data_IF_861584649504
#
_entry.id   IF_861584649504
#
_cell.length_a   1.000
_cell.length_b   1.000
_cell.length_c   1.000
_cell.angle_alpha   90.00
_cell.angle_beta   90.00
_cell.angle_gamma   90.00
#
_symmetry.space_group_name_H-M   'P 1'
#
loop_
_entity.id
_entity.type
_entity.pdbx_description
1 polymer ?
#
# COMPACT_ATOMS: atom_id res chain seq x y z
N UNK A 1 -4.60 -44.15 65.71
CA UNK A 1 -5.77 -43.85 64.59
C UNK A 1 -5.77 -42.47 64.26
N UNK A 2 -5.52 -42.16 62.89
CA UNK A 2 -6.63 -41.08 62.68
C UNK A 2 -6.20 -39.34 62.93
N UNK A 3 -5.62 -38.35 62.65
CA UNK A 3 -5.62 -38.22 60.90
C UNK A 3 -4.64 -37.01 61.19
N UNK A 4 -3.92 -36.79 60.40
CA UNK A 4 -3.02 -35.37 59.95
C UNK A 4 -4.09 -34.78 58.93
N UNK A 5 -5.04 -33.98 58.91
CA UNK A 5 -5.60 -33.42 58.15
C UNK A 5 -4.91 -31.87 57.43
N UNK A 6 -3.91 -32.31 56.88
CA UNK A 6 -3.37 -31.29 55.78
C UNK A 6 -4.33 -30.19 54.84
N UNK A 7 -5.16 -29.12 55.27
CA UNK A 7 -4.92 -28.56 54.35
C UNK A 7 -4.58 -28.17 53.31
N UNK A 8 -4.83 -28.54 52.08
CA UNK A 8 -4.29 -28.33 50.57
C UNK A 8 -5.06 -27.02 50.34
N UNK A 9 -3.64 -25.94 50.86
CA UNK A 9 -3.95 -24.80 49.75
C UNK A 9 -3.55 -24.99 48.16
N UNK A 10 -4.50 -24.61 47.59
CA UNK A 10 -4.43 -24.41 45.77
C UNK A 10 -3.41 -23.47 45.28
N UNK A 11 -2.36 -24.32 44.80
CA UNK A 11 -1.32 -23.79 43.92
C UNK A 11 -1.35 -23.23 42.82
N UNK A 12 -2.63 -23.39 42.62
CA UNK A 12 -3.37 -22.34 41.36
C UNK A 12 -3.12 -20.72 41.48
N UNK A 13 -2.89 -20.25 40.32
CA UNK A 13 -2.48 -18.97 40.19
C UNK A 13 -3.94 -18.87 39.69
N UNK A 14 -5.04 -17.23 39.91
CA UNK A 14 -6.25 -17.12 39.77
C UNK A 14 -5.61 -15.89 38.27
N UNK A 15 -5.59 -16.28 37.06
CA UNK A 15 -5.55 -15.77 36.10
C UNK A 15 -6.95 -14.32 35.41
N UNK A 16 -6.91 -13.63 35.59
CA UNK A 16 -8.01 -12.87 34.96
C UNK A 16 -7.43 -12.36 33.68
N UNK A 17 -8.37 -12.38 32.82
CA UNK A 17 -8.70 -12.30 31.09
C UNK A 17 -9.28 -10.59 31.03
N UNK A 18 -8.76 -9.60 30.91
CA UNK A 18 -9.07 -8.62 30.71
C UNK A 18 -8.86 -8.25 28.96
N UNK A 19 -10.11 -7.75 28.52
CA UNK A 19 -10.07 -7.60 26.63
C UNK A 19 -9.50 -5.76 27.05
N UNK A 20 -8.35 -5.58 26.44
CA UNK A 20 -7.39 -4.41 26.60
C UNK A 20 -7.95 -3.04 25.85
N UNK A 21 -9.24 -3.39 24.73
CA UNK A 21 -10.02 -2.40 24.14
C UNK A 21 -11.14 -2.03 24.82
N UNK A 22 -11.37 -3.23 25.64
CA UNK A 22 -12.82 -2.65 26.12
C UNK A 22 -13.03 -2.62 27.37
N UNK A 23 -12.50 -2.75 28.27
CA UNK A 23 -11.90 -2.78 29.34
C UNK A 23 -12.63 -3.84 30.30
N UNK A 24 -13.47 -4.83 29.68
CA UNK A 24 -14.48 -5.56 30.50
C UNK A 24 -13.40 -6.78 30.90
N UNK A 25 -13.84 -7.34 31.56
CA UNK A 25 -13.20 -8.86 32.26
C UNK A 25 -13.73 -10.05 31.21
N UNK A 26 -13.24 -10.91 30.47
CA UNK A 26 -13.60 -11.63 29.96
C UNK A 26 -14.15 -12.98 30.37
N UNK A 27 -13.48 -13.69 31.35
CA UNK A 27 -13.14 -14.40 32.77
C UNK A 27 -12.47 -14.51 33.76
N UNK A 28 -12.63 -15.67 34.35
CA UNK A 28 -11.43 -15.86 35.06
C UNK A 28 -10.74 -17.72 35.39
N UNK A 29 -9.69 -17.79 35.14
CA UNK A 29 -9.04 -19.46 34.98
C UNK A 29 -8.88 -19.22 36.50
N UNK A 30 -7.99 -20.44 36.77
CA UNK A 30 -7.26 -20.81 37.57
C UNK A 30 -6.09 -22.17 37.47
N UNK A 31 -4.75 -21.39 36.87
CA UNK A 31 -3.66 -22.16 36.63
C UNK A 31 -2.88 -23.04 37.16
N UNK A 32 -2.08 -23.73 36.67
CA UNK A 32 -0.76 -24.18 37.68
C UNK A 32 0.50 -23.69 37.03
N UNK A 33 1.46 -23.12 38.03
CA UNK A 33 2.36 -22.47 37.53
C UNK A 33 3.62 -22.74 36.16
N UNK A 34 2.82 -24.16 35.72
CA UNK A 34 3.97 -24.78 34.52
C UNK A 34 3.16 -24.52 33.55
N UNK A 35 2.00 -23.90 33.52
CA UNK A 35 1.13 -23.67 32.78
C UNK A 35 1.51 -21.93 32.23
N UNK A 36 2.01 -21.42 32.73
CA UNK A 36 2.38 -20.10 32.34
C UNK A 36 3.47 -19.42 31.76
N UNK A 37 4.28 -18.37 31.01
CA UNK A 37 5.53 -18.53 31.05
C UNK A 37 6.35 -17.67 32.47
N UNK A 38 7.30 -17.70 32.21
CA UNK A 38 8.15 -17.13 33.42
C UNK A 38 8.49 -15.90 33.26
N UNK A 39 8.07 -15.37 32.03
CA UNK A 39 7.21 -13.70 31.74
C UNK A 39 6.77 -13.80 30.58
N UNK A 40 6.32 -12.13 30.93
CA UNK A 40 5.24 -12.04 29.65
C UNK A 40 5.88 -10.93 28.87
N UNK A 41 7.30 -10.13 28.91
CA UNK A 41 8.60 -9.64 28.06
C UNK A 41 7.96 -9.84 26.77
N UNK A 42 7.69 -11.18 26.24
CA UNK A 42 7.79 -11.85 25.05
C UNK A 42 6.31 -12.07 24.43
N UNK A 43 6.42 -11.36 23.57
CA UNK A 43 5.00 -11.60 22.57
C UNK A 43 4.05 -12.86 22.77
N UNK A 44 3.00 -13.15 23.86
CA UNK A 44 2.85 -14.34 24.25
C UNK A 44 1.35 -14.14 23.39
N UNK A 45 1.59 -15.43 22.80
CA UNK A 45 -0.10 -15.52 22.05
C UNK A 45 -0.91 -16.96 23.33
N UNK A 46 -2.20 -16.60 23.27
CA UNK A 46 -3.46 -17.69 23.78
C UNK A 46 -4.51 -17.72 22.49
N UNK A 47 -5.06 -19.06 23.20
CA UNK A 47 -6.06 -19.41 22.70
C UNK A 47 -7.00 -19.78 23.58
N UNK A 48 -8.02 -19.28 23.50
CA UNK A 48 -9.08 -18.93 24.23
C UNK A 48 -10.48 -19.14 23.31
N UNK A 49 -11.27 -20.46 23.78
CA UNK A 49 -12.28 -20.86 22.72
C UNK A 49 -11.53 -21.15 21.42
N UNK A 50 -12.18 -20.36 20.20
CA UNK A 50 -11.82 -20.41 18.79
C UNK A 50 -11.10 -19.11 18.16
N UNK A 51 -11.30 -18.23 19.36
CA UNK A 51 -10.00 -16.72 18.77
C UNK A 51 -8.57 -17.17 19.30
N UNK A 52 -7.94 -16.62 18.64
CA UNK A 52 -6.55 -16.25 18.73
C UNK A 52 -6.33 -14.56 19.62
N UNK A 53 -5.70 -14.68 20.63
CA UNK A 53 -5.85 -13.31 21.73
C UNK A 53 -3.57 -13.06 21.50
N UNK A 54 -3.78 -12.03 21.35
CA UNK A 54 -2.54 -11.33 22.05
C UNK A 54 -2.34 -10.56 23.58
N UNK A 55 -1.10 -11.07 24.43
CA UNK A 55 -1.26 -10.61 25.56
C UNK A 55 -0.55 -9.12 25.45
N UNK A 56 -0.99 -7.90 25.63
CA UNK A 56 -0.88 -6.92 25.48
C UNK A 56 0.07 -5.89 26.91
N UNK A 57 -0.31 -6.77 27.75
CA UNK A 57 -0.05 -6.38 29.35
C UNK A 57 0.20 -7.48 30.31
N UNK A 58 0.67 -7.93 30.91
CA UNK A 58 0.48 -8.75 32.48
C UNK A 58 0.75 -7.92 33.46
N UNK A 59 0.01 -8.30 34.61
CA UNK A 59 0.13 -7.67 36.03
C UNK A 59 -0.11 -8.56 36.83
N UNK A 60 0.89 -9.19 37.58
CA UNK A 60 2.19 -8.61 37.59
C UNK A 60 2.90 -9.48 36.30
N UNK A 61 4.07 -8.74 35.47
CA UNK A 61 4.92 -9.42 34.56
C UNK A 61 5.84 -10.74 34.99
N UNK A 62 6.42 -10.78 35.78
CA UNK A 62 6.84 -12.07 35.85
C UNK A 62 6.22 -12.98 37.14
N UNK A 63 7.21 -14.43 36.36
CA UNK A 63 6.31 -15.49 37.44
C UNK A 63 6.88 -15.61 38.99
N UNK A 64 7.56 -14.93 39.55
CA UNK A 64 8.15 -15.01 41.13
C UNK A 64 6.58 -13.63 41.28
N UNK A 65 6.42 -13.19 40.61
CA UNK A 65 5.47 -12.02 41.72
C UNK A 65 4.42 -12.70 41.41
N UNK A 66 3.41 -13.40 40.33
CA UNK A 66 2.14 -13.80 40.32
C UNK A 66 1.82 -14.46 41.10
N UNK A 67 3.30 -16.02 41.04
CA UNK A 67 3.36 -17.31 42.01
C UNK A 67 3.31 -17.08 43.47
N UNK A 68 3.89 -15.75 43.54
CA UNK A 68 3.70 -15.23 45.26
C UNK A 68 2.25 -14.86 45.22
N UNK A 69 1.60 -13.80 44.97
CA UNK A 69 0.98 -12.87 44.91
C UNK A 69 -0.47 -14.14 44.44
N UNK A 70 -0.22 -15.16 43.50
CA UNK A 70 -1.35 -16.22 43.04
C UNK A 70 -2.51 -15.29 42.55
N UNK A 71 -1.87 -14.22 41.57
CA UNK A 71 -2.77 -13.62 40.87
C UNK A 71 -2.12 -12.96 40.05
N UNK A 72 -2.74 -13.49 38.42
CA UNK A 72 -2.29 -12.65 37.46
C UNK A 72 -3.50 -11.89 36.88
N UNK A 73 -3.44 -10.96 36.13
CA UNK A 73 -4.22 -9.79 34.91
C UNK A 73 -3.08 -9.84 33.99
N UNK A 74 -4.28 -10.08 32.66
CA UNK A 74 -3.62 -10.38 31.55
C UNK A 74 -4.63 -9.27 30.57
N UNK A 75 -4.26 -8.62 30.23
CA UNK A 75 -4.33 -7.17 29.18
C UNK A 75 -4.58 -8.24 27.68
N UNK A 76 -5.31 -8.32 27.27
CA UNK A 76 -5.77 -9.26 25.78
C UNK A 76 -6.34 -8.95 24.45
N UNK A 77 -5.63 -8.32 23.16
CA UNK A 77 -6.03 -7.89 22.38
C UNK A 77 -6.25 -9.08 21.09
N UNK A 78 -7.52 -8.90 20.58
CA UNK A 78 -8.22 -10.22 19.47
C UNK A 78 -7.13 -10.23 18.71
N UNK A 79 -6.66 -11.52 17.68
CA UNK A 79 -5.78 -11.22 16.85
C UNK A 79 -7.23 -11.18 15.32
N UNK A 80 -7.45 -10.23 15.14
CA UNK A 80 -8.19 -10.14 14.07
C UNK A 80 -7.36 -10.54 12.17
N UNK A 81 -7.96 -11.84 11.88
CA UNK A 81 -7.09 -12.80 10.96
C UNK A 81 -7.96 -11.88 10.22
N UNK A 82 -7.83 -11.19 9.26
CA UNK A 82 -7.96 -10.77 8.09
C UNK A 82 -7.79 -11.50 6.80
N UNK A 83 -9.59 -11.70 6.33
CA UNK A 83 -9.58 -12.73 4.55
C UNK A 83 -8.76 -11.76 4.00
N UNK A 84 -7.83 -12.08 3.64
CA UNK A 84 -7.09 -11.74 2.24
C UNK A 84 -7.81 -11.72 1.60
N UNK A 85 -8.73 -12.68 1.32
CA UNK A 85 -9.90 -13.04 0.15
C UNK A 85 -10.99 -11.85 0.09
N UNK A 86 -11.18 -11.21 1.28
CA UNK A 86 -12.04 -9.69 1.33
C UNK A 86 -10.78 -8.21 0.69
N UNK A 87 -10.04 -8.51 0.63
CA UNK A 87 -9.10 -7.52 0.10
C UNK A 87 -9.30 -6.99 -1.16
N UNK A 88 -10.03 -5.81 -1.39
CA UNK A 88 -10.05 -5.33 -2.82
C UNK A 88 -9.59 -4.78 -2.99
N UNK A 89 -9.26 -4.49 -4.58
CA UNK A 89 -8.14 -3.29 -5.27
C UNK A 89 -9.22 -2.30 -5.24
N UNK A 90 -8.39 -0.69 -5.09
CA UNK A 90 -8.65 0.31 -5.56
C UNK A 90 -8.86 0.98 -6.92
N UNK A 91 -8.12 -0.04 -7.72
CA UNK A 91 -7.84 0.38 -8.76
C UNK A 91 -8.04 -0.70 -10.27
N UNK A 92 -8.39 -1.32 -11.43
CA UNK A 92 -8.34 -2.28 -11.73
C UNK A 92 -6.88 -2.64 -12.64
N UNK A 93 -5.94 -2.30 -12.25
CA UNK A 93 -4.88 -2.18 -13.03
C UNK A 93 -3.60 -1.48 -12.30
N UNK A 94 -2.74 -2.56 -12.30
CA UNK A 94 -1.41 -2.02 -11.88
C UNK A 94 -0.61 -1.89 -13.13
N UNK A 95 0.61 -1.29 -13.25
CA UNK A 95 2.06 -1.76 -13.78
C UNK A 95 2.43 -2.95 -13.67
N UNK A 96 3.04 -3.83 -14.37
CA UNK A 96 3.72 -4.84 -13.50
C UNK A 96 5.05 -4.59 -13.96
N UNK A 97 5.69 -3.23 -14.24
CA UNK A 97 7.45 -2.71 -14.55
C UNK A 97 7.34 -2.17 -13.52
N UNK A 98 8.37 -1.84 -12.94
CA UNK A 98 9.18 -0.91 -11.91
C UNK A 98 10.46 0.04 -12.36
N UNK A 99 10.25 0.91 -11.73
CA UNK A 99 11.50 2.04 -11.92
C UNK A 99 12.66 0.96 -11.69
N UNK A 100 13.89 1.89 -12.15
CA UNK A 100 14.88 1.34 -11.49
C UNK A 100 14.92 2.41 -10.28
N UNK A 101 15.49 2.27 -9.09
CA UNK A 101 16.07 2.96 -7.64
C UNK A 101 17.07 3.35 -7.60
N UNK A 102 17.48 4.24 -7.09
CA UNK A 102 18.85 4.81 -6.18
C UNK A 102 18.39 5.78 -4.62
N UNK A 103 19.20 5.51 -4.23
CA UNK A 103 19.40 6.38 -2.98
C UNK A 103 19.47 7.93 -3.12
N UNK A 104 20.04 8.35 -4.36
CA UNK A 104 20.21 9.39 -4.34
C UNK A 104 19.23 10.21 -5.73
N UNK A 105 19.10 11.05 -5.62
CA UNK A 105 18.47 12.04 -7.29
C UNK A 105 19.78 13.12 -7.51
N UNK A 106 19.62 13.36 -8.83
CA UNK A 106 20.41 14.43 -9.52
C UNK A 106 19.93 15.67 -9.23
N UNK A 107 18.62 15.73 -8.33
CA UNK A 107 17.33 16.95 -8.90
C UNK A 107 17.61 17.70 -7.03
N UNK A 108 17.61 18.69 -6.76
CA UNK A 108 17.16 19.14 -5.62
C UNK A 108 16.03 19.38 -5.12
N UNK A 109 15.45 19.32 -4.19
CA UNK A 109 13.74 20.09 -3.84
C UNK A 109 12.87 18.89 -3.05
N UNK A 110 11.85 19.43 -2.54
CA UNK A 110 10.72 18.45 -2.31
C UNK A 110 10.74 17.35 -3.32
N UNK A 111 10.77 16.01 -3.20
CA UNK A 111 10.28 15.15 -3.64
C UNK A 111 8.71 15.20 -4.76
N UNK A 112 8.41 14.74 -6.03
CA UNK A 112 7.19 14.08 -5.82
C UNK A 112 7.07 12.58 -5.42
N UNK A 113 6.46 12.48 -4.39
CA UNK A 113 6.33 10.91 -3.86
C UNK A 113 4.88 10.52 -4.75
N UNK A 114 5.63 9.47 -5.17
CA UNK A 114 4.12 8.50 -5.94
C UNK A 114 4.35 7.25 -5.23
N UNK A 115 3.18 6.53 -5.10
CA UNK A 115 2.86 5.12 -4.39
C UNK A 115 3.45 4.07 -6.01
N UNK A 116 3.58 2.79 -5.46
CA UNK A 116 3.71 1.86 -6.48
C UNK A 116 2.74 1.60 -7.87
N UNK A 117 1.30 1.92 -7.13
CA UNK A 117 0.00 1.58 -7.60
C UNK A 117 0.07 2.45 -8.49
N UNK A 118 0.32 3.68 -8.85
CA UNK A 118 0.23 4.82 -9.35
C UNK A 118 1.26 5.24 -9.91
N UNK A 119 2.16 4.53 -10.20
CA UNK A 119 3.16 4.18 -11.47
C UNK A 119 2.56 4.02 -12.71
N UNK A 120 2.87 5.02 -13.57
CA UNK A 120 2.49 4.75 -14.90
C UNK A 120 1.46 4.53 -15.14
N UNK A 121 0.22 4.95 -14.48
CA UNK A 121 -1.32 5.02 -14.52
C UNK A 121 -2.23 5.99 -15.45
N UNK A 122 -1.35 6.91 -15.70
CA UNK A 122 -1.53 7.72 -16.31
C UNK A 122 -0.30 8.05 -17.39
N UNK A 123 0.09 7.59 -18.18
CA UNK A 123 1.15 7.75 -19.26
C UNK A 123 0.81 8.58 -20.72
N UNK A 124 2.43 8.62 -21.25
CA UNK A 124 2.09 9.47 -22.97
C UNK A 124 3.04 8.02 -23.34
N UNK A 125 3.16 7.56 -24.55
CA UNK A 125 3.08 6.41 -25.14
C UNK A 125 3.32 7.06 -26.77
N UNK A 126 4.28 6.31 -27.40
CA UNK A 126 4.67 6.48 -28.86
C UNK A 126 2.88 6.08 -29.39
N UNK A 127 2.42 6.66 -30.81
CA UNK A 127 1.51 5.84 -30.94
C UNK A 127 1.44 4.50 -32.20
N UNK A 128 2.34 3.95 -31.85
CA UNK A 128 2.94 2.75 -32.52
C UNK A 128 2.39 1.31 -31.42
N UNK A 129 2.05 2.19 -30.26
CA UNK A 129 1.07 1.38 -29.14
C UNK A 129 -0.16 1.35 -29.18
N UNK A 130 -0.68 1.82 -29.81
CA UNK A 130 -2.23 1.70 -29.72
C UNK A 130 -3.02 0.47 -29.98
N UNK A 131 -2.55 -0.64 -30.49
CA UNK A 131 -3.01 -2.30 -30.65
C UNK A 131 -2.50 -2.82 -28.99
N UNK A 132 -1.35 -2.44 -28.53
CA UNK A 132 -1.39 -2.96 -27.21
C UNK A 132 -1.78 -2.50 -26.76
N UNK A 133 -2.27 -0.99 -26.57
CA UNK A 133 -2.55 -0.77 -25.32
C UNK A 133 -4.46 -1.35 -25.29
N UNK A 134 -4.95 -1.28 -26.93
CA UNK A 134 -6.75 -1.69 -26.61
C UNK A 134 -6.23 -3.12 -26.65
N UNK A 135 -5.22 -3.98 -26.48
CA UNK A 135 -5.25 -5.55 -25.46
C UNK A 135 -4.98 -5.14 -24.24
N UNK A 136 -4.24 -4.36 -23.70
CA UNK A 136 -4.82 -4.11 -21.88
C UNK A 136 -6.09 -3.20 -21.94
N UNK A 137 -6.55 -2.85 -22.84
CA UNK A 137 -7.80 -2.18 -22.45
C UNK A 137 -9.00 -3.15 -22.18
N UNK A 138 -8.82 -4.04 -23.20
CA UNK A 138 -9.62 -5.47 -23.10
C UNK A 138 -9.68 -6.51 -21.62
N UNK A 139 -8.86 -6.24 -21.34
CA UNK A 139 -8.35 -7.02 -19.82
C UNK A 139 -8.98 -6.35 -18.62
N UNK A 140 -8.65 -5.11 -19.22
CA UNK A 140 -8.58 -3.67 -17.65
C UNK A 140 -10.52 -4.09 -18.19
N UNK A 141 -10.82 -3.84 -18.75
CA UNK A 141 -12.69 -3.56 -19.43
C UNK A 141 -13.33 -4.58 -18.57
N UNK A 142 -12.59 -5.83 -18.87
CA UNK A 142 -13.10 -7.17 -17.93
C UNK A 142 -13.65 -7.25 -16.38
N UNK A 143 -12.67 -6.88 -16.29
CA UNK A 143 -12.19 -6.74 -14.50
C UNK A 143 -13.52 -5.38 -14.35
N UNK A 144 -13.31 -4.26 -14.77
CA UNK A 144 -14.21 -3.29 -14.29
C UNK A 144 -15.67 -3.84 -14.15
N UNK A 145 -15.87 -4.53 -15.82
CA UNK A 145 -17.23 -5.18 -16.01
C UNK A 145 -17.57 -5.86 -15.02
N UNK A 146 -16.55 -7.10 -14.05
CA UNK A 146 -17.15 -8.30 -14.20
C UNK A 146 -16.24 -8.71 -12.42
N UNK A 147 -15.97 -7.71 -12.43
CA UNK A 147 -15.07 -7.72 -10.41
C UNK A 147 -15.05 -6.63 -9.92
N UNK A 148 -15.92 -5.59 -10.12
CA UNK A 148 -16.44 -4.27 -9.45
C UNK A 148 -17.27 -4.78 -8.36
N UNK A 149 -17.11 -4.22 -7.36
CA UNK A 149 -17.73 -3.83 -5.89
C UNK A 149 -17.95 -2.62 -6.35
N UNK A 150 -19.21 -2.40 -5.91
CA UNK A 150 -19.64 -0.71 -4.88
C UNK A 150 -20.31 -1.24 -3.89
N UNK A 151 -19.54 -0.10 -2.95
CA UNK A 151 -19.70 -0.08 -1.32
C UNK A 151 -21.36 0.92 -1.54
N UNK A 152 -21.42 0.65 0.22
CA UNK A 152 -22.65 1.53 -0.03
C UNK A 152 -22.56 2.92 0.06
N UNK A 153 -21.33 3.67 0.17
CA UNK A 153 -20.75 4.86 -0.20
C UNK A 153 -20.85 5.52 -1.66
N UNK A 154 -21.04 4.39 -2.31
CA UNK A 154 -20.80 4.51 -3.69
C UNK A 154 -19.02 4.51 -4.19
N UNK A 155 -18.33 4.23 -3.06
CA UNK A 155 -16.71 3.74 -4.09
C UNK A 155 -17.05 2.76 -4.77
N UNK A 156 -16.01 2.49 -5.29
CA UNK A 156 -15.95 1.00 -6.72
C UNK A 156 -14.56 0.82 -6.23
N UNK A 157 -14.55 -0.46 -5.89
CA UNK A 157 -13.32 -1.41 -5.88
C UNK A 157 -13.02 -2.42 -6.48
N UNK A 158 -12.61 -3.43 -6.97
CA UNK A 158 -12.27 -4.69 -7.50
C UNK A 158 -11.76 -6.26 -6.75
N UNK A 159 -12.82 -6.98 -7.20
CA UNK A 159 -11.78 -8.56 -6.85
C UNK A 159 -10.81 -8.77 -7.34
N UNK A 160 -10.62 -8.37 -8.11
CA UNK A 160 -9.32 -8.84 -9.07
C UNK A 160 -8.44 -7.13 -9.72
N UNK A 161 -7.24 -7.21 -9.97
CA UNK A 161 -6.53 -6.61 -10.66
C UNK A 161 -5.55 -6.81 -11.57
N UNK A 162 -5.42 -6.25 -12.67
CA UNK A 162 -4.62 -6.57 -14.01
C UNK A 162 -3.05 -5.81 -14.20
N UNK A 163 -1.85 -6.93 -13.81
CA UNK A 163 -1.04 -6.32 -14.23
C UNK A 163 -0.26 -6.72 -15.52
N UNK A 164 -0.53 -5.07 -15.85
CA UNK A 164 -0.34 -4.66 -17.45
C UNK A 164 1.33 -5.37 -18.12
N UNK A 165 1.56 -6.06 -19.00
CA UNK A 165 2.84 -6.06 -18.97
C UNK A 165 3.05 -6.25 -20.56
N UNK A 166 2.29 -6.00 -21.10
CA UNK A 166 2.21 -5.83 -23.03
C UNK A 166 3.01 -4.69 -23.17
N UNK A 167 3.41 -3.76 -22.57
CA UNK A 167 3.97 -2.25 -22.48
C UNK A 167 5.37 -2.11 -21.63
N UNK A 168 5.95 -2.85 -21.70
CA UNK A 168 7.76 -2.98 -20.98
C UNK A 168 8.16 -2.00 -20.90
N UNK A 169 8.66 -1.27 -21.43
CA UNK A 169 9.28 -0.07 -21.80
C UNK A 169 8.70 1.08 -23.01
N UNK A 170 8.12 2.48 -22.54
CA UNK A 170 7.18 3.53 -23.71
C UNK A 170 8.31 4.13 -24.67
N UNK A 171 9.81 4.14 -24.07
CA UNK A 171 10.92 4.27 -24.92
C UNK A 171 10.84 5.36 -25.87
N UNK A 172 10.00 6.81 -24.84
CA UNK A 172 9.85 7.90 -25.81
C UNK A 172 11.01 8.54 -26.40
N UNK A 173 10.78 9.27 -27.56
CA UNK A 173 12.30 10.51 -27.85
C UNK A 173 11.73 11.69 -27.65
N UNK A 174 11.29 12.15 -26.43
CA UNK A 174 11.20 13.57 -26.57
C UNK A 174 12.73 13.93 -25.74
N UNK A 175 13.00 15.01 -26.67
CA UNK A 175 14.25 15.33 -26.14
C UNK A 175 13.67 16.75 -24.57
N UNK A 176 14.49 16.47 -23.80
CA UNK A 176 14.34 17.19 -22.28
C UNK A 176 14.51 18.67 -22.39
N UNK A 177 14.99 18.98 -23.19
CA UNK A 177 15.24 20.46 -23.49
C UNK A 177 13.95 21.14 -23.75
N UNK A 178 13.41 20.46 -24.78
CA UNK A 178 12.49 21.03 -25.69
C UNK A 178 11.20 20.95 -24.57
N UNK A 179 10.77 19.84 -24.23
CA UNK A 179 9.68 19.37 -23.03
C UNK A 179 9.74 20.88 -22.24
N UNK A 180 10.61 20.85 -21.45
CA UNK A 180 10.95 21.50 -20.20
C UNK A 180 10.34 23.62 -20.84
N UNK A 181 11.41 23.73 -21.58
CA UNK A 181 10.84 25.11 -22.79
C UNK A 181 9.01 24.90 -22.87
N UNK A 182 9.30 23.71 -23.53
CA UNK A 182 7.23 23.93 -24.18
C UNK A 182 6.36 24.20 -22.76
N UNK A 183 7.07 23.48 -21.99
CA UNK A 183 6.05 23.58 -20.83
C UNK A 183 6.41 24.78 -19.63
N UNK A 184 6.84 25.53 -20.13
CA UNK A 184 7.45 26.92 -19.36
C UNK A 184 8.24 26.45 -17.76
N UNK A 185 8.84 24.98 -17.52
CA UNK A 185 9.17 24.95 -16.41
C UNK A 185 10.81 25.13 -16.31
N UNK A 186 10.69 26.10 -15.12
CA UNK A 186 12.62 26.22 -14.87
C UNK A 186 13.23 25.27 -13.96
N UNK A 187 12.48 24.64 -12.89
CA UNK A 187 12.75 23.60 -12.19
C UNK A 187 12.50 22.19 -11.98
N UNK A 188 13.16 21.57 -11.65
CA UNK A 188 12.47 19.66 -11.64
C UNK A 188 12.91 20.02 -10.14
N UNK A 189 12.02 18.52 -9.98
CA UNK A 189 12.40 18.23 -8.55
C UNK A 189 12.51 16.46 -8.54
N UNK A 190 12.77 16.28 -7.67
CA UNK A 190 13.29 14.70 -7.49
C UNK A 190 11.91 13.68 -7.61
N UNK A 191 12.16 12.67 -8.05
CA UNK A 191 10.92 11.51 -8.25
C UNK A 191 11.18 10.95 -6.83
N UNK A 192 9.95 10.20 -6.68
CA UNK A 192 10.42 8.98 -5.42
C UNK A 192 8.95 8.12 -5.89
N UNK A 193 9.48 6.53 -5.21
CA UNK A 193 8.70 5.54 -5.24
C UNK A 193 8.64 5.02 -4.01
N UNK A 194 7.49 5.01 -3.36
CA UNK A 194 7.90 4.21 -2.04
C UNK A 194 9.68 4.41 -1.08
N UNK A 195 9.42 5.93 -1.35
CA UNK A 195 10.03 6.48 -0.30
C UNK A 195 11.87 6.23 -0.87
N UNK A 196 12.02 6.02 -1.93
CA UNK A 196 12.66 5.48 -2.66
C UNK A 196 13.08 6.79 -4.43
N UNK A 197 14.24 6.94 -4.64
CA UNK A 197 14.24 7.89 -5.64
C UNK A 197 14.77 6.91 -7.41
N UNK A 198 13.42 7.97 -8.30
CA UNK A 198 13.87 6.65 -9.37
C UNK A 198 15.07 7.28 -10.03
N UNK A 199 16.07 6.23 -10.26
CA UNK A 199 17.25 6.48 -11.63
C UNK A 199 16.90 7.26 -12.61
N UNK A 200 17.34 8.10 -12.70
CA UNK A 200 17.08 9.19 -14.11
C UNK A 200 15.99 9.99 -13.86
N UNK A 201 15.12 9.76 -12.72
CA UNK A 201 13.79 10.16 -12.59
C UNK A 201 14.33 11.87 -12.23
N UNK A 202 12.73 12.65 -12.92
CA UNK A 202 12.23 13.91 -12.99
C UNK A 202 10.90 14.10 -12.55
N UNK A 203 10.70 15.24 -11.83
CA UNK A 203 9.33 15.10 -11.74
C UNK A 203 9.27 16.90 -11.80
N UNK A 204 7.93 17.49 -12.14
CA UNK A 204 7.54 19.30 -12.64
C UNK A 204 6.23 19.05 -12.30
N UNK A 205 5.49 20.64 -12.03
CA UNK A 205 4.45 20.41 -12.41
C UNK A 205 4.33 22.21 -12.83
N UNK A 206 3.42 21.77 -13.42
CA UNK A 206 2.22 23.17 -14.26
C UNK A 206 1.34 23.72 -13.30
N UNK A 207 0.67 25.07 -13.65
CA UNK A 207 -0.43 25.27 -12.61
C UNK A 207 -1.81 24.25 -12.67
N UNK A 208 -1.95 23.37 -13.39
CA UNK A 208 -3.21 22.42 -13.11
C UNK A 208 -2.38 20.95 -13.07
N UNK A 209 -0.96 20.60 -13.49
CA UNK A 209 -0.62 19.01 -13.86
C UNK A 209 0.88 18.89 -13.26
N UNK A 210 0.77 17.58 -12.43
CA UNK A 210 2.02 17.22 -12.21
C UNK A 210 2.45 15.67 -12.88
N UNK A 211 4.15 16.46 -13.30
CA UNK A 211 4.26 15.43 -14.29
C UNK A 211 5.44 14.68 -13.43
N UNK A 212 5.60 13.35 -14.25
CA UNK A 212 6.74 12.68 -13.20
C UNK A 212 7.75 11.87 -14.62
N UNK A 213 8.81 11.23 -14.85
CA UNK A 213 9.42 10.78 -16.13
C UNK A 213 11.29 9.87 -15.54
N UNK A 214 11.35 9.52 -16.48
CA UNK A 214 12.58 9.21 -16.45
C UNK A 214 13.54 9.96 -18.04
N UNK A 215 14.81 10.32 -17.77
CA UNK A 215 15.43 11.05 -18.64
C UNK A 215 17.16 10.83 -18.93
N UNK A 216 17.51 10.05 -20.21
CA UNK A 216 18.45 9.18 -20.43
C UNK A 216 19.11 10.11 -21.37
N UNK A 217 20.53 10.74 -21.07
CA UNK A 217 20.99 11.01 -22.16
C UNK A 217 20.56 12.14 -22.68
N UNK A 218 19.61 12.74 -22.25
CA UNK A 218 18.71 14.53 -22.62
C UNK A 218 17.71 14.12 -22.97
N UNK A 219 17.33 12.99 -23.59
CA UNK A 219 15.72 12.15 -23.83
C UNK A 219 15.40 11.81 -23.17
N UNK A 220 13.70 12.32 -22.82
CA UNK A 220 12.80 11.54 -22.12
C UNK A 220 11.96 10.08 -22.75
N UNK A 221 12.56 9.59 -21.99
CA UNK A 221 12.05 7.97 -21.97
C UNK A 221 10.80 7.34 -21.54
N UNK A 222 10.39 8.30 -20.36
CA UNK A 222 9.17 7.96 -19.66
C UNK A 222 8.24 9.07 -19.71
N UNK A 223 7.49 9.05 -19.88
CA UNK A 223 6.59 10.83 -19.53
C UNK A 223 5.01 10.55 -18.91
N UNK A 224 4.91 10.71 -17.65
CA UNK A 224 3.46 10.37 -16.99
C UNK A 224 2.85 11.51 -16.35
N UNK A 225 1.49 10.91 -15.09
CA UNK A 225 0.76 12.08 -14.84
C UNK A 225 0.86 11.76 -13.75
N UNK A 226 1.02 12.48 -12.36
CA UNK A 226 0.45 12.17 -10.86
C UNK A 226 -0.87 12.53 -10.52
N UNK A 227 -1.47 14.19 -11.30
CA UNK A 227 -1.92 14.81 -10.88
C UNK A 227 -2.79 15.86 -11.59
N UNK A 228 -4.14 15.48 -11.72
CA UNK A 228 -4.69 16.69 -12.85
C UNK A 228 -5.71 17.47 -12.59
N UNK A 229 -5.79 18.07 -13.45
CA UNK A 229 -7.36 19.08 -12.83
C UNK A 229 -8.12 19.61 -13.82
N UNK A 230 -8.89 20.50 -14.15
CA UNK A 230 -9.80 20.43 -15.62
C UNK A 230 -8.88 20.92 -17.09
N UNK A 231 -7.79 21.70 -16.44
CA UNK A 231 -7.18 22.52 -17.14
C UNK A 231 -6.27 21.41 -18.01
N UNK A 232 -5.78 20.39 -17.30
CA UNK A 232 -4.63 19.47 -17.72
C UNK A 232 -5.08 18.58 -18.81
N UNK A 233 -6.34 18.64 -19.15
CA UNK A 233 -6.92 17.79 -20.61
C UNK A 233 -6.07 19.04 -21.91
N UNK A 234 -6.27 20.01 -21.45
CA UNK A 234 -5.79 21.08 -22.35
C UNK A 234 -4.13 21.13 -22.82
N UNK A 235 -3.86 20.69 -21.53
CA UNK A 235 -1.92 20.70 -21.42
C UNK A 235 -1.58 19.36 -22.49
N UNK A 236 -2.40 18.14 -21.89
CA UNK A 236 -2.03 16.75 -22.21
C UNK A 236 -2.67 17.40 -24.05
N UNK A 237 -3.33 17.54 -24.58
CA UNK A 237 -3.50 17.54 -26.09
C UNK A 237 -2.76 18.42 -26.92
N UNK A 238 -2.36 19.80 -25.94
CA UNK A 238 -0.95 20.47 -26.70
C UNK A 238 0.25 19.35 -26.38
N UNK A 239 0.50 18.62 -25.64
CA UNK A 239 1.39 18.04 -25.69
C UNK A 239 1.76 16.64 -26.75
N UNK A 240 0.58 15.88 -27.05
CA UNK A 240 0.48 15.47 -27.69
C UNK A 240 0.51 15.82 -29.29
N UNK A 241 0.15 17.21 -29.46
CA UNK A 241 -0.17 17.61 -30.71
C UNK A 241 1.57 18.44 -31.33
N UNK A 242 2.66 18.52 -30.12
CA UNK A 242 3.56 18.78 -30.16
C UNK A 242 5.23 17.70 -30.44
N UNK A 243 4.83 16.86 -29.56
CA UNK A 243 5.79 15.74 -29.34
C UNK A 243 5.36 14.90 -30.71
N UNK A 244 3.84 14.26 -30.81
CA UNK A 244 3.54 13.11 -31.71
C UNK A 244 3.45 11.74 -30.68
N UNK A 245 2.67 12.23 -29.71
CA UNK A 245 2.66 10.71 -28.66
C UNK A 245 1.16 10.90 -28.22
N UNK A 246 0.81 9.78 -27.89
CA UNK A 246 -0.53 9.18 -27.24
C UNK A 246 -0.61 9.48 -25.59
N UNK A 247 -1.41 9.64 -24.96
CA UNK A 247 -1.64 9.85 -23.52
C UNK A 247 -3.07 8.68 -23.46
N UNK A 248 -2.61 7.86 -22.59
CA UNK A 248 -3.29 6.62 -21.78
C UNK A 248 -3.57 7.11 -20.19
N UNK A 249 -4.59 7.04 -19.84
CA UNK A 249 -5.33 6.44 -18.77
C UNK A 249 -6.03 5.50 -18.02
N UNK A 250 -4.75 4.60 -17.80
CA UNK A 250 -5.29 3.20 -17.97
C UNK A 250 -6.47 2.68 -16.82
N UNK A 251 -6.81 3.31 -15.67
CA UNK A 251 -7.53 3.13 -14.30
C UNK A 251 -9.21 3.32 -15.24
N UNK A 252 -9.03 4.19 -15.99
CA UNK A 252 -10.95 4.66 -17.24
C UNK A 252 -10.56 3.92 -18.66
N UNK A 253 -9.38 3.32 -18.98
CA UNK A 253 -9.67 3.11 -20.55
C UNK A 253 -9.82 3.96 -21.49
N UNK A 254 -9.25 5.32 -21.12
CA UNK A 254 -8.81 6.57 -21.93
C UNK A 254 -8.01 6.67 -22.83
N UNK A 255 -8.13 6.89 -24.07
CA UNK A 255 -7.06 7.08 -25.04
C UNK A 255 -7.63 8.24 -25.85
N UNK A 256 -5.79 9.34 -25.15
CA UNK A 256 -6.29 11.07 -26.25
C UNK A 256 -5.14 10.53 -27.24
N UNK A 257 -5.70 10.63 -28.34
CA UNK A 257 -4.37 10.94 -29.89
C UNK A 257 -4.77 12.01 -30.74
N UNK A 258 -3.85 12.34 -31.29
CA UNK A 258 -4.09 13.72 -32.50
C UNK A 258 -5.07 13.30 -33.63
N UNK A 259 -6.14 13.85 -33.37
CA UNK A 259 -7.16 13.44 -34.96
C UNK A 259 -6.73 13.61 -36.01
#
# INVERSE_FOLDING_TARGET
MKFLSNLFKSSKIEVNFIDNSTGQSMGVSHMEPSQLPETFSVPTRMHIHEEEWLVEEAIPENAADFINTRKLILKLKRVEQINTDELLFTIPAVSNDYPPLSSMSEYAGEPLVIHEDEWRQKEFLKPSSVDNVNKEFEQINNIIENSSVVSESGFVAFRECHARNIIEDPELEIEFSKLMNFMHVAEMQPLQVNGEFVTEGFSFKTTGTGYYGTVKNGIVTRLSISNMNTDSYQEVRKIIEEFGVIYVDWCRCELIQKV
#
